data_IF_627228418905
#
_entry.id   IF_627228418905
#
_cell.length_a   1.000
_cell.length_b   1.000
_cell.length_c   1.000
_cell.angle_alpha   90.00
_cell.angle_beta   90.00
_cell.angle_gamma   90.00
#
_symmetry.space_group_name_H-M   'P 1'
#
loop_
_entity.id
_entity.type
_entity.pdbx_description
1 polymer ?
#
# COMPACT_ATOMS: atom_id res chain seq x y z
N UNK A 1 3.93 0.88 4.11
CA UNK A 1 3.29 0.75 2.84
C UNK A 1 2.18 1.19 2.16
N UNK A 2 2.43 1.45 1.23
CA UNK A 2 0.71 1.91 0.46
C UNK A 2 0.42 0.86 -0.93
N UNK A 3 -1.33 0.94 -0.83
CA UNK A 3 -2.32 0.68 -1.67
C UNK A 3 -2.79 1.58 -2.86
N UNK A 4 -1.90 1.74 -4.21
CA UNK A 4 -2.46 2.18 -5.02
C UNK A 4 -3.24 1.18 -6.12
N UNK A 5 -4.77 0.93 -6.54
CA UNK A 5 -4.88 0.56 -7.76
C UNK A 5 -3.74 -0.19 -8.92
N UNK A 6 -3.16 0.56 -9.13
CA UNK A 6 -1.93 -0.01 -9.76
C UNK A 6 -0.70 -0.02 -9.20
N UNK A 7 -0.43 -0.19 -8.40
CA UNK A 7 1.00 -0.24 -7.91
C UNK A 7 0.75 -0.25 -6.64
N UNK A 8 1.74 -1.17 -5.72
CA UNK A 8 2.18 -1.70 -4.24
C UNK A 8 3.41 -0.74 -4.36
N UNK A 9 3.73 0.03 -2.90
CA UNK A 9 5.56 0.57 -2.54
C UNK A 9 5.50 0.39 -1.23
N UNK A 10 6.68 -0.03 -1.00
CA UNK A 10 7.23 -0.10 0.28
C UNK A 10 8.10 0.23 0.50
N UNK A 11 8.67 1.01 1.84
CA UNK A 11 9.39 1.73 2.28
C UNK A 11 10.05 1.13 3.72
N UNK A 12 11.39 1.13 3.46
CA UNK A 12 12.03 0.74 5.30
C UNK A 12 12.93 1.80 5.22
N UNK A 13 13.30 1.93 6.95
CA UNK A 13 13.91 3.18 7.51
C UNK A 13 15.53 2.60 6.88
N UNK A 14 16.06 3.49 6.28
CA UNK A 14 17.50 3.75 5.68
C UNK A 14 17.77 2.63 4.23
N UNK A 15 16.56 2.38 4.01
CA UNK A 15 16.18 1.80 2.32
C UNK A 15 15.54 2.42 1.31
N UNK A 16 16.55 2.58 0.01
CA UNK A 16 15.26 3.28 -1.00
C UNK A 16 13.31 2.57 -0.90
N UNK A 17 12.75 2.90 -1.36
CA UNK A 17 11.05 2.84 -1.63
C UNK A 17 11.55 1.72 -2.54
N UNK A 18 10.74 0.15 -2.48
CA UNK A 18 10.08 -0.29 -3.41
C UNK A 18 9.04 -0.08 -4.02
N UNK A 19 8.72 -0.65 -5.38
CA UNK A 19 7.62 0.23 -6.00
C UNK A 19 7.59 -1.42 -7.18
N UNK A 20 5.90 -1.60 -7.32
CA UNK A 20 6.05 -3.09 -7.87
C UNK A 20 4.49 -2.44 -8.13
N UNK A 21 4.31 -3.45 -9.77
CA UNK A 21 3.04 -3.50 -10.41
C UNK A 21 2.19 -3.93 -9.40
N UNK A 22 0.97 -3.87 -9.33
CA UNK A 22 -0.71 -4.64 -8.81
C UNK A 22 -0.69 -5.88 -9.32
N UNK A 23 0.18 -6.67 -9.61
CA UNK A 23 0.17 -7.76 -10.18
C UNK A 23 1.17 -9.10 -9.68
N UNK A 24 -0.17 -10.08 -9.05
CA UNK A 24 0.43 -11.21 -8.25
C UNK A 24 0.94 -12.68 -9.46
N UNK A 25 1.92 -12.87 -9.37
CA UNK A 25 2.35 -14.68 -9.93
C UNK A 25 2.47 -15.37 -8.88
N UNK A 26 0.96 -16.36 -9.16
CA UNK A 26 0.97 -17.64 -8.40
C UNK A 26 1.85 -18.52 -9.20
N UNK A 27 2.68 -19.38 -7.90
CA UNK A 27 3.32 -20.55 -8.09
C UNK A 27 2.81 -21.78 -6.89
N UNK A 28 2.28 -22.83 -7.67
CA UNK A 28 2.44 -24.01 -6.99
C UNK A 28 3.50 -24.33 -5.80
N UNK A 29 4.83 -23.96 -6.32
CA UNK A 29 6.03 -24.48 -5.46
C UNK A 29 6.65 -23.63 -4.71
N UNK A 30 6.44 -22.57 -4.77
CA UNK A 30 6.82 -20.63 -3.92
C UNK A 30 5.45 -20.02 -3.50
N UNK A 31 6.20 -19.56 -2.91
CA UNK A 31 5.47 -18.12 -2.28
C UNK A 31 4.94 -17.27 -3.54
N UNK A 32 3.84 -16.56 -3.90
CA UNK A 32 3.55 -15.57 -5.04
C UNK A 32 4.62 -14.21 -5.04
N UNK A 33 4.56 -13.93 -6.03
CA UNK A 33 5.91 -12.79 -6.34
C UNK A 33 4.91 -11.63 -7.11
N UNK A 34 4.92 -10.60 -6.40
CA UNK A 34 4.51 -9.59 -6.80
C UNK A 34 5.71 -8.48 -7.95
N UNK A 35 4.52 -7.96 -8.53
CA UNK A 35 5.02 -7.28 -10.01
C UNK A 35 5.46 -7.72 -11.11
N UNK A 36 5.90 -6.91 -12.27
CA UNK A 36 5.86 -7.20 -14.17
C UNK A 36 7.22 -8.40 -13.57
N UNK A 37 7.14 -9.16 -14.55
CA UNK A 37 8.96 -10.30 -14.83
C UNK A 37 9.90 -9.09 -15.13
N UNK A 38 9.79 -7.66 -15.58
CA UNK A 38 11.03 -7.21 -16.03
C UNK A 38 11.00 -6.29 -14.55
N UNK A 39 9.89 -6.21 -13.50
CA UNK A 39 10.36 -5.75 -12.28
C UNK A 39 11.02 -6.84 -11.10
N UNK A 40 11.07 -8.16 -11.56
CA UNK A 40 11.86 -9.95 -11.19
C UNK A 40 12.44 -10.14 -11.65
N UNK A 41 13.72 -9.77 -11.83
CA UNK A 41 14.70 -10.92 -12.44
C UNK A 41 15.06 -12.00 -12.03
N UNK A 42 15.43 -13.51 -12.23
CA UNK A 42 14.58 -13.53 -13.82
C UNK A 42 13.30 -14.62 -13.01
N UNK A 43 12.30 -13.79 -13.15
CA UNK A 43 11.01 -14.71 -13.43
C UNK A 43 10.84 -15.53 -14.75
N UNK A 44 11.53 -16.49 -15.18
CA UNK A 44 11.40 -17.22 -16.11
C UNK A 44 10.78 -18.60 -16.13
N UNK A 45 10.06 -18.77 -14.72
CA UNK A 45 9.16 -19.85 -14.43
C UNK A 45 7.92 -19.07 -14.75
N UNK A 46 7.18 -19.83 -15.97
CA UNK A 46 5.51 -19.49 -16.10
C UNK A 46 4.57 -19.97 -15.14
N UNK A 47 3.92 -18.74 -14.57
CA UNK A 47 3.35 -18.33 -13.55
C UNK A 47 1.63 -18.18 -13.84
N UNK A 48 0.86 -17.97 -12.36
CA UNK A 48 -0.17 -17.37 -12.90
C UNK A 48 -0.28 -16.31 -12.71
N UNK A 49 -0.64 -15.21 -13.52
CA UNK A 49 -0.98 -13.88 -13.36
C UNK A 49 -2.30 -13.41 -12.71
N UNK A 50 -2.50 -13.22 -11.77
CA UNK A 50 -3.34 -12.33 -11.53
C UNK A 50 -3.66 -10.78 -11.02
N UNK A 51 -4.37 -9.97 -11.76
CA UNK A 51 -4.46 -8.79 -12.09
C UNK A 51 -5.91 -8.24 -10.93
N UNK A 52 -6.31 -7.44 -10.96
CA UNK A 52 -7.63 -6.39 -10.55
C UNK A 52 -7.86 -6.65 -8.65
N UNK A 53 -7.35 -7.53 -8.30
CA UNK A 53 -7.41 -7.76 -6.75
C UNK A 53 -7.80 -6.94 -6.00
N UNK A 54 -7.52 -5.45 -6.24
CA UNK A 54 -7.43 -4.38 -5.20
C UNK A 54 -8.69 -3.82 -5.14
N UNK A 55 -9.11 -3.77 -6.51
CA UNK A 55 -10.17 -3.35 -6.85
C UNK A 55 -11.87 -4.00 -6.05
N UNK A 56 -11.23 -5.35 -5.71
CA UNK A 56 -12.47 -6.08 -5.50
C UNK A 56 -12.37 -6.80 -4.29
N UNK A 57 -11.64 -5.89 -3.67
CA UNK A 57 -11.26 -6.26 -1.82
C UNK A 57 -12.87 -6.05 -1.09
N UNK A 58 -13.43 -7.31 -0.83
CA UNK A 58 -14.55 -7.03 -0.28
C UNK A 58 -15.46 -7.85 -0.82
N UNK A 59 -15.45 -8.34 -2.21
CA UNK A 59 -16.18 -8.59 -3.30
C UNK A 59 -16.23 -9.73 -3.27
N UNK A 60 -17.65 -10.42 -3.16
CA UNK A 60 -18.02 -11.94 -2.37
C UNK A 60 -17.95 -12.73 -3.57
N UNK A 61 -17.39 -12.18 -4.98
CA UNK A 61 -17.32 -12.99 -6.14
C UNK A 61 -16.00 -13.09 -5.97
N UNK A 62 -15.35 -14.05 -6.35
CA UNK A 62 -14.14 -14.65 -6.77
C UNK A 62 -13.33 -14.48 -7.81
N UNK A 63 -12.20 -14.20 -8.39
CA UNK A 63 -11.06 -14.09 -8.93
C UNK A 63 -10.46 -15.27 -9.62
N UNK A 64 -10.87 -15.64 -10.75
CA UNK A 64 -10.71 -16.61 -11.83
C UNK A 64 -9.60 -16.42 -12.48
N UNK A 65 -8.85 -17.33 -12.52
CA UNK A 65 -7.59 -17.18 -13.27
C UNK A 65 -7.55 -18.33 -14.42
N UNK A 66 -6.66 -17.58 -15.54
CA UNK A 66 -6.99 -18.49 -16.77
C UNK A 66 -6.60 -19.74 -17.06
N UNK A 67 -6.41 -21.07 -16.09
CA UNK A 67 -6.69 -21.81 -15.58
C UNK A 67 -8.26 -22.36 -14.77
N UNK A 68 -8.70 -21.34 -14.63
CA UNK A 68 -9.91 -21.32 -14.13
C UNK A 68 -10.22 -21.95 -12.84
N UNK A 69 -9.18 -21.74 -11.89
CA UNK A 69 -9.22 -21.28 -10.47
C UNK A 69 -9.64 -20.47 -9.48
N UNK A 70 -10.19 -20.44 -8.45
CA UNK A 70 -10.95 -19.30 -8.15
C UNK A 70 -10.35 -18.99 -6.91
N UNK A 71 -9.94 -17.37 -6.55
CA UNK A 71 -9.19 -16.71 -5.80
C UNK A 71 -9.89 -15.82 -5.17
N UNK A 72 -9.66 -15.86 -3.73
CA UNK A 72 -10.47 -14.54 -2.95
C UNK A 72 -9.41 -13.56 -3.23
N UNK A 73 -10.17 -12.19 -3.46
CA UNK A 73 -9.39 -10.98 -3.62
C UNK A 73 -8.70 -10.00 -2.33
N UNK A 74 -9.22 -10.64 -1.26
CA UNK A 74 -8.95 -10.14 0.09
C UNK A 74 -7.47 -11.02 0.06
N UNK A 75 -7.26 -12.18 0.33
CA UNK A 75 -6.31 -12.97 0.27
C UNK A 75 -5.24 -12.90 -0.63
N UNK A 76 -5.57 -12.81 -2.06
CA UNK A 76 -4.32 -11.96 -3.08
C UNK A 76 -3.64 -10.38 -2.06
N UNK A 77 -4.20 -10.02 -2.04
CA UNK A 77 -4.32 -8.49 -1.35
C UNK A 77 -3.32 -9.17 -0.56
N UNK A 78 -3.80 -9.40 0.30
CA UNK A 78 -2.81 -9.91 1.80
C UNK A 78 -1.17 -10.39 0.97
N UNK A 79 -1.20 -11.73 0.13
CA UNK A 79 -0.14 -12.07 -0.63
C UNK A 79 0.76 -11.30 -1.20
N UNK A 80 0.48 -10.06 -1.86
CA UNK A 80 0.57 -8.84 -2.43
C UNK A 80 1.87 -8.36 -1.66
N UNK A 81 0.80 -7.99 -0.35
CA UNK A 81 1.76 -7.04 0.71
C UNK A 81 2.84 -8.18 1.41
N UNK A 82 2.82 -9.31 1.51
CA UNK A 82 3.58 -10.08 2.17
C UNK A 82 4.89 -10.06 1.19
N UNK A 83 4.26 -10.18 -0.11
CA UNK A 83 5.64 -10.23 -1.09
C UNK A 83 6.32 -8.81 -1.40
N UNK A 84 5.37 -7.84 -0.75
CA UNK A 84 6.27 -6.60 -0.82
C UNK A 84 6.83 -6.44 0.27
N UNK A 85 6.55 -7.04 1.84
CA UNK A 85 7.64 -6.78 2.61
C UNK A 85 9.06 -7.62 2.38
N UNK A 86 9.02 -9.03 1.95
CA UNK A 86 10.15 -9.75 0.88
C UNK A 86 10.67 -8.61 -0.01
N UNK A 87 10.53 -8.10 -0.47
CA UNK A 87 10.98 -7.74 -1.48
C UNK A 87 11.70 -5.96 -0.75
N UNK A 88 11.49 -5.36 0.42
CA UNK A 88 11.94 -4.67 1.19
C UNK A 88 12.79 -4.72 1.80
N UNK A 89 13.03 -6.06 1.69
CA UNK A 89 14.14 -6.85 2.63
C UNK A 89 13.91 -6.84 4.27
N UNK A 90 12.27 -6.26 4.21
CA UNK A 90 11.79 -6.35 5.87
C UNK A 90 11.54 -7.37 6.64
N UNK A 91 11.98 -7.86 7.88
CA UNK A 91 11.11 -8.95 8.60
C UNK A 91 9.84 -8.73 9.02
N UNK A 92 8.72 -9.11 8.77
CA UNK A 92 7.64 -8.81 8.98
C UNK A 92 7.22 -8.89 10.63
N UNK A 93 8.12 -10.08 10.91
CA UNK A 93 7.88 -10.45 12.37
C UNK A 93 8.93 -9.73 13.54
N UNK A 94 9.53 -8.87 12.55
CA UNK A 94 10.30 -7.57 13.66
C UNK A 94 9.94 -6.03 13.51
N UNK A 95 9.35 -6.15 12.55
CA UNK A 95 8.57 -4.82 11.84
C UNK A 95 7.07 -3.87 12.59
N UNK A 96 7.23 -3.10 12.82
CA UNK A 96 6.00 -2.63 12.67
C UNK A 96 5.29 -1.93 11.62
N UNK A 97 4.37 -2.81 11.00
CA UNK A 97 4.00 -2.68 9.93
C UNK A 97 2.41 -1.66 9.70
N UNK A 98 3.04 -0.11 9.21
CA UNK A 98 1.91 0.54 8.71
C UNK A 98 1.10 0.41 7.07
N UNK A 99 -0.02 0.19 6.75
CA UNK A 99 -0.47 0.31 5.29
C UNK A 99 -1.39 1.33 4.91
N UNK A 100 -0.74 2.23 4.26
CA UNK A 100 -2.09 3.37 3.73
C UNK A 100 -2.45 2.57 2.63
N UNK A 101 -4.35 2.78 2.83
CA UNK A 101 -5.41 2.20 2.35
C UNK A 101 -5.76 3.42 1.45
N UNK A 102 -6.68 3.10 0.28
CA UNK A 102 -6.91 4.76 -0.12
C UNK A 102 -8.54 5.34 0.50
N UNK A 103 -8.14 6.38 0.44
CA UNK A 103 -9.10 7.03 1.37
C UNK A 103 -10.82 7.13 0.96
N UNK A 104 -10.98 6.57 -0.62
CA UNK A 104 -12.23 6.72 -0.82
C UNK A 104 -12.97 5.55 -0.59
N UNK A 105 -11.61 4.07 0.02
CA UNK A 105 -12.83 3.00 0.51
C UNK A 105 -13.69 2.94 1.03
N UNK A 106 -14.54 2.37 0.88
CA UNK A 106 -15.69 2.39 2.30
C UNK A 106 -15.72 1.87 3.65
N UNK A 107 -15.80 1.39 4.50
CA UNK A 107 -15.22 0.92 6.05
C UNK A 107 -15.27 -0.53 5.43
N UNK A 108 -16.28 -1.11 5.02
CA UNK A 108 -16.46 -2.37 4.69
C UNK A 108 -15.10 -2.89 3.81
N UNK A 109 -14.50 -2.44 2.77
CA UNK A 109 -13.25 -2.58 2.18
C UNK A 109 -12.04 -2.74 3.00
N UNK A 110 -12.03 -1.54 4.08
CA UNK A 110 -10.71 -1.25 5.05
C UNK A 110 -11.23 -2.38 5.87
N UNK A 111 -12.12 -3.39 6.17
CA UNK A 111 -12.11 -3.98 7.16
C UNK A 111 -12.14 -5.29 6.15
N UNK A 112 -12.73 -5.65 5.40
CA UNK A 112 -12.20 -6.63 4.96
C UNK A 112 -10.86 -7.28 4.66
N UNK A 113 -10.21 -6.58 3.92
CA UNK A 113 -8.68 -6.09 3.90
C UNK A 113 -7.71 -6.64 5.54
N UNK A 114 -8.53 -5.94 6.39
CA UNK A 114 -8.26 -6.19 7.97
C UNK A 114 -8.69 -7.84 8.56
N UNK A 115 -9.89 -8.54 7.84
CA UNK A 115 -9.93 -9.42 8.36
C UNK A 115 -8.95 -10.65 7.38
N UNK A 116 -8.89 -10.12 6.45
CA UNK A 116 -7.80 -11.27 5.52
C UNK A 116 -5.98 -11.03 6.24
N UNK A 117 -6.02 -9.56 6.53
CA UNK A 117 -4.80 -9.72 7.11
C UNK A 117 -4.24 -10.72 8.31
N UNK A 118 -5.50 -10.94 9.29
CA UNK A 118 -5.56 -11.95 10.68
C UNK A 118 -5.23 -13.07 9.66
N UNK A 119 -5.79 -13.92 9.05
CA UNK A 119 -5.43 -15.05 8.23
C UNK A 119 -4.45 -15.51 8.34
N UNK A 120 -3.39 -14.74 7.62
CA UNK A 120 -2.24 -14.85 6.98
C UNK A 120 -1.07 -14.73 8.17
N UNK A 121 -0.35 -16.24 8.10
CA UNK A 121 0.58 -16.29 9.01
C UNK A 121 1.78 -15.72 9.00
N UNK A 122 2.42 -15.05 8.26
CA UNK A 122 3.50 -13.60 8.14
C UNK A 122 2.97 -12.94 8.68
N UNK A 123 1.27 -12.08 8.95
CA UNK A 123 1.23 -11.30 9.75
C UNK A 123 0.61 -11.18 10.86
N UNK A 124 0.56 -12.76 11.00
CA UNK A 124 -0.08 -12.99 12.80
C UNK A 124 1.12 -13.67 13.79
N UNK A 125 2.09 -14.21 13.06
CA UNK A 125 3.17 -14.31 13.90
C UNK A 125 4.36 -12.95 14.46
N UNK A 126 4.11 -12.39 13.48
CA UNK A 126 4.91 -10.91 14.25
C UNK A 126 4.16 -10.11 16.12
N UNK A 127 3.20 -11.17 16.45
CA UNK A 127 2.31 -10.72 17.05
C UNK A 127 1.91 -9.19 17.61
N UNK A 128 2.10 -8.38 16.07
CA UNK A 128 1.54 -7.23 15.97
C UNK A 128 1.00 -6.93 14.46
N UNK A 129 -0.32 -7.21 14.68
CA UNK A 129 -1.50 -6.75 13.33
C UNK A 129 -0.80 -5.58 12.76
N UNK A 130 -0.84 -5.40 11.03
CA UNK A 130 -0.95 -4.02 10.66
C UNK A 130 -1.85 -3.46 10.87
N UNK A 131 -1.22 -2.14 11.19
CA UNK A 131 -1.99 -0.82 10.91
C UNK A 131 -2.59 -0.39 9.82
N UNK A 132 -3.57 -0.56 9.39
CA UNK A 132 -4.63 0.27 8.15
C UNK A 132 -4.95 2.08 8.76
N UNK A 133 -4.26 2.91 7.77
CA UNK A 133 -4.31 4.32 7.74
C UNK A 133 -4.70 4.50 6.32
N UNK A 134 -5.63 5.43 6.04
CA UNK A 134 -5.66 6.62 4.95
C UNK A 134 -4.69 6.95 4.21
N UNK A 135 -4.31 6.60 3.26
CA UNK A 135 -3.18 7.38 2.53
C UNK A 135 -3.53 8.82 2.44
N UNK A 136 -4.58 9.43 2.50
CA UNK A 136 -4.43 10.87 2.31
C UNK A 136 -3.84 11.36 4.32
N UNK A 137 -4.22 10.28 5.44
CA UNK A 137 -3.66 10.70 6.57
C UNK A 137 -2.01 10.68 6.28
N UNK A 138 -1.79 9.23 5.77
CA UNK A 138 -0.61 8.83 5.67
C UNK A 138 0.40 10.24 4.83
N UNK A 139 -0.22 10.67 3.45
CA UNK A 139 0.87 11.48 2.90
C UNK A 139 0.62 13.19 4.09
N UNK A 140 -0.51 13.18 4.63
CA UNK A 140 -0.28 14.28 5.16
C UNK A 140 0.16 14.18 6.68
N UNK A 141 0.33 13.01 7.47
CA UNK A 141 1.46 13.09 8.36
C UNK A 141 2.95 13.29 7.91
N UNK A 142 3.35 12.81 6.69
CA UNK A 142 4.59 12.80 6.12
C UNK A 142 5.01 14.00 5.53
N UNK A 143 3.72 14.66 4.51
CA UNK A 143 3.96 16.27 4.35
C UNK A 143 4.36 17.32 5.92
N UNK A 144 3.76 16.93 6.99
CA UNK A 144 4.12 17.57 7.62
C UNK A 144 5.11 17.98 8.73
N UNK A 145 6.14 15.86 8.49
CA UNK A 145 6.89 16.31 9.43
C UNK A 145 8.10 16.66 8.44
N UNK A 146 8.21 16.85 6.94
CA UNK A 146 8.96 17.33 6.09
C UNK A 146 9.12 19.17 6.10
N UNK A 147 7.65 19.87 6.02
CA UNK A 147 7.27 21.00 5.52
C UNK A 147 7.01 21.50 6.38
N UNK A 148 7.09 21.15 7.91
CA UNK A 148 6.28 22.00 9.46
C UNK A 148 4.89 22.76 9.22
N UNK A 149 4.26 21.93 8.65
CA UNK A 149 2.73 22.63 8.00
C UNK A 149 2.12 23.46 9.41
N UNK A 150 1.30 24.58 9.25
CA UNK A 150 0.97 25.21 10.28
C UNK A 150 0.27 24.43 10.95
N UNK A 151 0.11 24.45 12.27
CA UNK A 151 -0.93 23.87 12.93
C UNK A 151 -2.48 24.47 12.90
N UNK A 152 -2.52 25.24 11.76
CA UNK A 152 -3.75 25.68 11.57
C UNK A 152 -3.88 25.68 9.85
N UNK A 153 -5.10 25.37 8.85
CA UNK A 153 -5.36 25.35 7.98
C UNK A 153 -5.87 24.85 7.13
N UNK A 154 -6.31 24.62 5.82
CA UNK A 154 -7.04 24.05 5.13
C UNK A 154 -5.99 23.33 3.56
N UNK A 155 -5.96 22.15 4.18
CA UNK A 155 -4.72 21.42 3.30
C UNK A 155 -5.45 20.50 1.90
N UNK A 156 -5.39 20.99 0.58
CA UNK A 156 -5.43 20.24 -0.56
C UNK A 156 -4.74 18.93 -0.68
N UNK A 157 -4.90 17.59 -0.44
CA UNK A 157 -4.50 16.88 -1.05
C UNK A 157 -4.73 16.46 -2.42
N UNK A 158 -3.78 16.39 -3.52
CA UNK A 158 -4.05 15.76 -4.69
C UNK A 158 -3.45 14.43 -5.64
N UNK A 159 -3.80 13.29 -5.03
CA UNK A 159 -3.42 11.97 -5.38
C UNK A 159 -3.77 11.82 -6.76
N UNK A 160 -2.78 12.02 -7.60
CA UNK A 160 -2.84 10.97 -9.70
C UNK A 160 -2.26 10.08 -9.26
N UNK A 161 -2.96 8.71 -9.29
CA UNK A 161 -2.93 7.32 -9.21
C UNK A 161 -3.00 7.06 -10.46
N UNK A 162 -2.79 5.80 -11.18
CA UNK A 162 -2.87 5.20 -12.22
C UNK A 162 -4.53 4.98 -12.45
N UNK A 163 -5.31 4.86 -11.81
CA UNK A 163 -6.84 4.64 -11.96
C UNK A 163 -7.49 5.76 -11.41
N UNK A 164 -7.31 6.97 -11.21
CA UNK A 164 -8.39 7.59 -11.14
C UNK A 164 -7.49 8.95 -9.83
N UNK A 165 -8.21 10.27 -9.96
CA UNK A 165 -7.42 11.41 -9.14
C UNK A 165 -8.21 10.89 -7.81
N UNK A 166 -7.58 11.33 -6.88
CA UNK A 166 -8.26 11.06 -5.68
C UNK A 166 -7.91 12.93 -4.93
N UNK A 167 -9.30 13.69 -5.04
CA UNK A 167 -8.93 15.02 -4.55
C UNK A 167 -9.41 14.45 -2.91
N UNK A 168 -9.05 15.58 -1.98
CA UNK A 168 -9.08 15.14 -0.28
C UNK A 168 -9.14 16.96 0.23
N UNK A 169 -10.19 17.28 0.57
CA UNK A 169 -9.49 18.40 1.59
C UNK A 169 -9.67 17.80 3.25
N UNK A 170 -9.03 18.65 3.67
CA UNK A 170 -9.17 18.66 5.17
C UNK A 170 -8.30 19.72 6.15
N UNK A 171 -9.22 20.39 6.59
CA UNK A 171 -8.95 20.79 7.92
C UNK A 171 -8.09 21.16 8.84
N UNK A 172 -6.86 21.73 9.61
CA UNK A 172 -6.16 21.59 10.63
C UNK A 172 -6.50 22.62 11.79
N UNK A 173 -7.02 22.23 13.03
CA UNK A 173 -7.54 23.20 14.16
C UNK A 173 -6.69 22.88 15.03
N UNK A 174 -5.83 24.43 15.43
CA UNK A 174 -4.82 24.72 16.75
C UNK A 174 -4.15 25.88 16.04
N UNK A 175 -3.50 26.34 17.11
CA UNK A 175 -2.89 28.14 16.35
C UNK A 175 -1.46 28.05 16.49
N UNK A 176 -1.39 28.91 15.13
CA UNK A 176 -0.19 30.08 14.88
C UNK A 176 0.96 29.48 14.30
N UNK A 177 1.03 29.27 12.95
CA UNK A 177 2.05 29.26 11.95
C UNK A 177 1.91 29.35 10.39
N UNK A 178 2.87 29.95 9.51
CA UNK A 178 2.33 30.52 8.44
C UNK A 178 2.58 29.43 7.26
N UNK A 179 1.78 29.43 6.38
CA UNK A 179 1.21 28.97 5.01
C UNK A 179 2.16 28.54 4.27
N UNK A 180 2.25 27.21 3.66
CA UNK A 180 3.44 27.26 2.63
C UNK A 180 2.20 26.53 1.17
N UNK A 181 2.75 27.11 0.20
CA UNK A 181 2.10 26.45 -1.28
C UNK A 181 3.12 25.40 -1.67
N UNK A 182 2.49 24.62 -2.14
CA UNK A 182 3.51 23.76 -3.39
C UNK A 182 2.71 23.43 -4.46
N UNK A 183 3.27 24.01 -5.82
CA UNK A 183 2.83 23.42 -6.82
C UNK A 183 3.00 22.11 -7.51
N UNK A 184 2.51 21.69 -8.59
CA UNK A 184 2.52 20.37 -9.53
C UNK A 184 3.80 20.12 -9.83
N UNK A 185 4.60 19.14 -9.67
CA UNK A 185 5.66 18.04 -9.87
C UNK A 185 5.21 16.93 -9.81
N UNK A 186 4.86 16.01 -10.38
CA UNK A 186 5.30 13.69 -10.30
C UNK A 186 6.88 14.10 -10.19
N UNK A 187 6.66 13.36 -8.74
CA UNK A 187 8.03 12.38 -8.47
C UNK A 187 8.08 12.53 -7.34
N UNK A 188 7.73 11.41 -6.30
CA UNK A 188 7.34 10.92 -5.05
C UNK A 188 8.52 10.66 -4.48
N UNK A 189 9.56 11.78 -3.87
CA UNK A 189 11.06 11.75 -3.13
C UNK A 189 10.72 11.82 -1.78
N UNK A 190 10.59 10.33 -1.54
CA UNK A 190 10.52 10.11 -0.06
C UNK A 190 12.12 10.46 0.28
N UNK A 191 12.53 11.30 1.31
CA UNK A 191 13.73 11.11 1.99
C UNK A 191 13.32 11.25 3.49
N UNK A 192 13.36 10.47 4.00
CA UNK A 192 13.54 10.43 5.54
C UNK A 192 14.51 10.30 5.98
N UNK A 193 14.79 10.87 7.39
CA UNK A 193 14.97 10.23 8.27
C UNK A 193 14.27 10.43 9.68
N UNK A 194 13.18 9.79 9.79
CA UNK A 194 12.82 10.12 11.10
C UNK A 194 12.94 8.65 12.66
N UNK A 195 13.18 8.53 13.29
CA UNK A 195 13.48 7.60 14.61
C UNK A 195 11.94 7.55 15.45
N UNK A 196 11.78 6.42 15.42
CA UNK A 196 11.07 6.44 16.64
C UNK A 196 11.39 5.62 17.43
#
# INVERSE_FOLDING_TARGET
MSIGTTNLVAACNGTPPVSRRAVLTLYPHCAPKIGLPSENPPLSEPGVLMRGFIERIGDSVALVSPDGSAHDPDLLTVEALDAMVRAAGADAAASEISIAVPAYWKPANVQALRDALRTHLGFVRSGMAPRLVSDAIAALTAANAELCLAATGVVGLLDFGGGGTGLGTRELTGGAGRGATVGAGGAWRFSMPVRV
#
